data_IF_804659675970
#
_entry.id   IF_804659675970
#
_cell.length_a   1.000
_cell.length_b   1.000
_cell.length_c   1.000
_cell.angle_alpha   90.00
_cell.angle_beta   90.00
_cell.angle_gamma   90.00
#
_symmetry.space_group_name_H-M   'P 1'
#
loop_
_entity.id
_entity.type
_entity.pdbx_description
1 polymer ?
#
# COMPACT_ATOMS: atom_id res chain seq x y z
N UNK A 1 -16.48 -10.30 -0.90
CA UNK A 1 -15.47 -10.49 -2.35
C UNK A 1 -14.54 -9.72 -2.31
N UNK A 2 -13.01 -9.96 -1.99
CA UNK A 2 -11.77 -9.65 -2.59
C UNK A 2 -11.74 -8.79 -4.22
N UNK A 3 -11.39 -7.85 -3.97
CA UNK A 3 -11.18 -7.09 -5.62
C UNK A 3 -9.76 -7.17 -5.18
N UNK A 4 -9.11 -7.15 -7.09
CA UNK A 4 -7.33 -7.05 -7.88
C UNK A 4 -6.80 -5.93 -6.76
N UNK A 5 -5.74 -6.30 -6.16
CA UNK A 5 -4.94 -4.98 -5.63
C UNK A 5 -5.57 -4.37 -3.85
N UNK A 6 -6.16 -5.18 -3.49
CA UNK A 6 -6.73 -4.80 -2.13
C UNK A 6 -5.68 -5.61 -1.31
N UNK A 7 -4.97 -4.91 -0.38
CA UNK A 7 -4.06 -5.34 0.75
C UNK A 7 -4.94 -5.53 1.95
N UNK A 8 -4.72 -6.74 2.83
CA UNK A 8 -5.87 -7.34 4.07
C UNK A 8 -4.21 -7.47 4.86
N UNK A 9 -4.27 -7.03 5.99
CA UNK A 9 -3.81 -7.53 7.40
C UNK A 9 -4.01 -8.35 8.09
N UNK A 10 -3.55 -9.46 8.59
CA UNK A 10 -3.91 -9.83 10.01
C UNK A 10 -3.09 -8.67 11.25
N UNK A 11 -4.32 -8.92 11.82
CA UNK A 11 -4.18 -7.76 13.30
C UNK A 11 -3.05 -8.56 14.11
N UNK A 12 -3.41 -10.12 14.34
CA UNK A 12 -3.17 -10.90 15.28
C UNK A 12 -1.19 -11.24 15.01
N UNK A 13 -1.18 -11.50 13.80
CA UNK A 13 0.37 -12.00 13.52
C UNK A 13 1.46 -11.19 12.34
N UNK A 14 0.94 -10.01 12.19
CA UNK A 14 1.12 -9.30 11.28
C UNK A 14 1.31 -9.34 9.80
N UNK A 15 0.56 -10.90 9.45
CA UNK A 15 0.93 -10.76 7.95
C UNK A 15 0.09 -10.48 7.08
N UNK A 16 0.68 -9.53 6.24
CA UNK A 16 0.31 -8.83 4.83
C UNK A 16 0.29 -9.42 3.72
N UNK A 17 -0.91 -9.30 3.28
CA UNK A 17 -1.26 -9.97 1.43
C UNK A 17 -1.75 -8.59 0.32
N UNK A 18 -1.89 -9.48 -0.41
CA UNK A 18 -2.31 -8.57 -1.90
C UNK A 18 -3.16 -9.19 -2.73
N UNK A 19 -4.57 -9.10 -3.10
CA UNK A 19 -5.17 -9.76 -3.98
C UNK A 19 -4.75 -9.67 -5.29
N UNK A 20 -3.91 -11.11 -5.64
CA UNK A 20 -3.90 -11.15 -7.47
C UNK A 20 -4.65 -11.53 -7.99
N UNK A 21 -5.79 -12.34 -7.76
CA UNK A 21 -7.32 -12.75 -7.97
C UNK A 21 -8.21 -12.64 -7.05
N UNK A 22 -9.82 -12.28 -7.86
CA UNK A 22 -10.60 -12.13 -6.96
C UNK A 22 -11.10 -13.19 -6.62
N UNK A 23 -11.93 -13.29 -5.10
CA UNK A 23 -12.76 -14.61 -5.11
C UNK A 23 -13.92 -14.00 -3.98
N UNK A 24 -14.98 -14.54 -3.75
CA UNK A 24 -16.17 -14.13 -3.03
C UNK A 24 -15.88 -14.98 -1.84
N UNK A 25 -14.98 -15.23 -1.24
CA UNK A 25 -14.63 -15.55 0.25
C UNK A 25 -13.77 -15.01 1.01
N UNK A 26 -14.23 -14.49 2.25
CA UNK A 26 -13.48 -13.53 3.22
C UNK A 26 -12.01 -14.63 3.29
N UNK A 27 -10.76 -13.36 3.50
CA UNK A 27 -9.42 -13.93 3.92
C UNK A 27 -9.56 -13.58 5.56
N UNK A 28 -9.24 -15.39 5.74
CA UNK A 28 -8.89 -15.67 7.39
C UNK A 28 -7.36 -16.13 7.49
N UNK A 29 -6.97 -15.40 8.64
CA UNK A 29 -5.77 -16.04 9.16
C UNK A 29 -6.03 -15.53 10.71
N UNK A 30 -5.36 -16.69 11.18
CA UNK A 30 -5.40 -16.79 12.62
C UNK A 30 -6.81 -17.00 13.37
N UNK A 31 -7.75 -17.83 13.06
CA UNK A 31 -8.97 -17.63 13.11
C UNK A 31 -9.78 -16.38 13.42
N UNK A 32 -9.56 -15.61 12.65
CA UNK A 32 -10.62 -14.76 12.14
C UNK A 32 -10.17 -13.78 10.78
N UNK A 33 -10.70 -13.11 10.02
CA UNK A 33 -11.03 -12.14 8.56
C UNK A 33 -9.93 -11.29 8.76
N UNK A 34 -9.56 -11.42 7.67
CA UNK A 34 -8.41 -10.06 8.08
C UNK A 34 -8.91 -8.92 7.72
N UNK A 35 -8.29 -7.82 8.12
CA UNK A 35 -8.91 -6.40 7.68
C UNK A 35 -8.48 -6.18 6.46
N UNK A 36 -9.06 -5.19 6.06
CA UNK A 36 -8.64 -4.62 4.72
C UNK A 36 -8.12 -3.01 4.88
N UNK A 37 -7.22 -3.19 4.31
CA UNK A 37 -6.13 -1.91 4.60
C UNK A 37 -6.20 -0.57 3.40
N UNK A 38 -7.83 0.09 3.93
CA UNK A 38 -7.99 0.71 2.86
C UNK A 38 -7.38 2.28 2.57
N UNK A 39 -7.05 2.66 1.30
CA UNK A 39 -5.99 3.68 0.98
C UNK A 39 -6.75 4.44 1.51
N UNK A 40 -6.00 5.99 2.82
CA UNK A 40 -6.30 6.92 2.98
C UNK A 40 -5.86 8.32 1.78
N UNK A 41 -6.93 9.11 2.13
CA UNK A 41 -6.79 10.12 0.46
C UNK A 41 -6.56 11.49 1.55
N UNK A 42 -5.70 12.47 1.24
CA UNK A 42 -5.39 13.52 1.96
C UNK A 42 -4.96 14.59 0.96
N UNK A 43 -4.37 15.70 1.37
CA UNK A 43 -4.11 16.68 0.56
C UNK A 43 -2.98 16.45 0.36
N UNK A 44 -2.02 15.89 -0.91
CA UNK A 44 -0.11 16.06 -1.16
C UNK A 44 0.55 17.22 -0.55
N UNK A 45 -0.25 17.96 -0.43
CA UNK A 45 0.67 19.27 -0.02
C UNK A 45 0.79 19.58 1.30
N UNK A 46 -0.10 18.83 2.35
CA UNK A 46 0.00 19.08 3.86
C UNK A 46 0.09 18.24 4.14
N UNK A 47 -0.19 16.66 3.74
CA UNK A 47 0.05 15.33 4.96
C UNK A 47 1.31 14.65 4.07
N UNK A 48 1.89 14.04 5.46
CA UNK A 48 3.63 13.43 5.46
C UNK A 48 3.08 11.89 4.53
N UNK A 49 2.24 11.48 4.77
CA UNK A 49 1.74 10.16 4.51
C UNK A 49 1.71 10.08 3.18
N UNK A 50 0.78 11.10 2.44
CA UNK A 50 1.02 10.64 0.83
C UNK A 50 1.94 11.00 0.16
N UNK A 51 2.01 9.88 -1.45
CA UNK A 51 2.67 9.64 -1.85
C UNK A 51 3.33 11.14 -3.15
N UNK A 52 4.03 11.60 -3.38
CA UNK A 52 4.53 12.18 -4.47
C UNK A 52 5.38 11.84 -5.10
N UNK A 53 4.80 12.21 -6.51
CA UNK A 53 5.06 11.05 -7.76
C UNK A 53 5.50 12.54 -8.65
N UNK A 54 6.59 12.56 -8.93
CA UNK A 54 7.36 13.19 -10.11
C UNK A 54 8.27 12.00 -11.51
N UNK A 55 7.56 12.72 -12.82
CA UNK A 55 7.71 12.34 -14.44
C UNK A 55 9.06 12.22 -14.21
N UNK A 56 10.00 11.42 -14.63
CA UNK A 56 11.95 11.41 -14.96
C UNK A 56 11.58 10.62 -16.12
N UNK A 57 12.69 11.28 -16.91
CA UNK A 57 13.13 10.54 -18.21
C UNK A 57 12.92 9.07 -18.08
N UNK A 58 13.26 8.74 -16.93
CA UNK A 58 13.59 6.79 -17.17
C UNK A 58 11.96 6.34 -16.18
N UNK A 59 11.43 7.01 -16.07
CA UNK A 59 10.11 6.57 -15.31
C UNK A 59 9.42 7.80 -14.49
N UNK A 60 9.21 6.77 -13.19
CA UNK A 60 8.47 7.48 -11.96
C UNK A 60 9.51 7.63 -10.72
N UNK A 61 9.23 8.33 -10.26
CA UNK A 61 9.81 9.06 -9.15
C UNK A 61 9.10 9.19 -8.08
N UNK A 62 8.71 7.87 -7.12
CA UNK A 62 7.48 8.52 -6.09
C UNK A 62 8.38 8.52 -4.72
N UNK A 63 8.04 9.34 -3.85
CA UNK A 63 8.77 9.63 -2.52
C UNK A 63 7.28 9.90 -1.41
N UNK A 64 7.44 9.53 -0.29
CA UNK A 64 6.53 9.63 0.84
C UNK A 64 7.32 10.24 2.00
N UNK A 65 6.52 11.40 2.09
CA UNK A 65 6.00 12.65 1.14
C UNK A 65 6.18 13.79 0.71
N UNK A 66 5.63 14.65 1.07
CA UNK A 66 5.85 16.23 1.57
C UNK A 66 6.76 16.65 1.87
N UNK A 67 6.94 16.00 3.09
CA UNK A 67 7.86 16.22 3.93
C UNK A 67 8.38 14.62 4.05
N UNK A 68 9.38 14.61 4.24
CA UNK A 68 9.85 12.70 4.11
C UNK A 68 9.56 12.32 5.06
N UNK A 69 9.19 11.32 5.01
CA UNK A 69 8.46 10.23 6.40
C UNK A 69 9.84 9.32 6.57
N UNK A 70 9.84 9.37 8.11
CA UNK A 70 10.92 8.45 9.13
C UNK A 70 11.07 7.56 8.24
N UNK A 71 12.49 6.94 8.38
CA UNK A 71 12.98 4.95 8.12
C UNK A 71 12.93 4.86 9.27
N UNK A 72 13.22 4.59 10.19
CA UNK A 72 13.75 3.94 11.22
C UNK A 72 13.02 2.85 11.70
N UNK A 73 14.18 1.74 12.21
CA UNK A 73 13.82 0.33 12.27
C UNK A 73 12.32 -0.16 12.84
N UNK A 74 11.78 0.70 13.91
CA UNK A 74 10.36 0.49 14.17
C UNK A 74 9.38 1.39 13.36
N UNK A 75 9.54 2.28 12.33
CA UNK A 75 8.67 3.14 11.69
C UNK A 75 9.18 3.37 10.80
N UNK A 76 8.73 3.03 9.75
CA UNK A 76 9.38 3.19 8.10
C UNK A 76 8.01 3.00 7.17
N UNK A 77 8.54 3.18 5.76
CA UNK A 77 7.53 2.69 5.00
C UNK A 77 7.95 1.35 3.96
N UNK A 78 6.52 0.61 4.08
CA UNK A 78 7.19 -1.25 4.04
C UNK A 78 7.61 -1.12 2.48
N UNK A 79 6.65 -0.28 1.80
CA UNK A 79 6.79 -0.36 0.32
C UNK A 79 6.37 0.64 -0.03
N UNK A 80 6.49 1.15 -1.47
CA UNK A 80 6.01 2.05 -2.58
C UNK A 80 5.36 1.58 -3.72
N UNK A 81 4.10 1.28 -3.86
CA UNK A 81 3.60 1.09 -5.34
C UNK A 81 3.51 1.61 -6.07
N UNK A 82 3.35 1.80 -7.05
CA UNK A 82 2.84 2.36 -8.75
C UNK A 82 2.06 1.68 -9.92
N UNK A 83 0.74 1.69 -9.41
CA UNK A 83 -0.06 1.14 -10.40
C UNK A 83 -0.46 1.88 -11.58
N UNK A 84 -0.37 1.61 -12.94
CA UNK A 84 -0.64 2.10 -14.07
C UNK A 84 -1.56 1.37 -15.03
N UNK A 85 -2.09 1.81 -16.15
CA UNK A 85 -2.72 0.97 -17.12
C UNK A 85 -2.28 -0.45 -17.19
N UNK A 86 -0.97 -0.45 -17.50
CA UNK A 86 0.50 -1.55 -17.71
C UNK A 86 0.39 -2.63 -16.70
N UNK A 87 -0.09 -2.14 -15.81
CA UNK A 87 0.27 -3.14 -14.28
C UNK A 87 0.47 -2.10 -13.31
N UNK A 88 0.41 -2.82 -12.12
CA UNK A 88 1.49 -2.98 -10.92
C UNK A 88 3.28 -2.60 -10.67
N UNK A 89 3.83 -1.82 -10.20
CA UNK A 89 4.81 -2.18 -9.73
C UNK A 89 5.28 -1.57 -8.27
N UNK A 90 6.11 -3.07 -8.00
CA UNK A 90 6.36 -2.61 -6.07
C UNK A 90 7.61 -2.37 -5.79
N UNK A 91 8.24 -1.65 -5.04
CA UNK A 91 9.80 -1.57 -4.40
C UNK A 91 9.62 -1.15 -2.99
#
# INVERSE_FOLDING_TARGET
MTKKLEVYKCEICGNIVEVLHEGKGALVCCGQEMKLMEEQTADQTTEKHVPVMEKIPSGIKAVVGSTLHPMEEKHYIEWIEVVTEKGASRK
#
